data_IF_979063091033
#
_entry.id   IF_979063091033
#
_cell.length_a   1.000
_cell.length_b   1.000
_cell.length_c   1.000
_cell.angle_alpha   90.00
_cell.angle_beta   90.00
_cell.angle_gamma   90.00
#
_symmetry.space_group_name_H-M   'P 1'
#
loop_
_entity.id
_entity.type
_entity.pdbx_description
1 polymer ?
#
# COMPACT_ATOMS: atom_id res chain seq x y z
N UNK A 1 7.97 -0.98 1.09
CA UNK A 1 8.46 -0.50 -0.49
C UNK A 1 7.84 -2.71 -0.51
N UNK A 2 8.39 -3.11 -0.51
CA UNK A 2 8.64 -4.60 -1.38
C UNK A 2 7.60 -5.31 -0.89
N UNK A 3 6.98 -5.11 0.56
CA UNK A 3 5.62 -5.97 1.06
C UNK A 3 4.36 -5.52 0.01
N UNK A 4 4.82 -3.84 0.21
CA UNK A 4 3.65 -3.69 -0.83
C UNK A 4 3.24 -3.61 -2.35
N UNK A 5 4.65 -3.97 -3.21
CA UNK A 5 4.73 -3.96 -4.23
C UNK A 5 3.95 -5.84 -4.20
N UNK A 6 4.79 -6.63 -3.70
CA UNK A 6 4.42 -7.52 -3.76
C UNK A 6 3.13 -7.76 -3.66
N UNK A 7 2.32 -7.67 -2.61
CA UNK A 7 1.14 -7.87 -1.99
C UNK A 7 -0.01 -7.24 -3.55
N UNK A 8 0.00 -5.91 -4.29
CA UNK A 8 -0.54 -5.57 -5.53
C UNK A 8 -0.13 -6.31 -6.69
N UNK A 9 1.10 -7.00 -6.92
CA UNK A 9 1.60 -7.97 -7.54
C UNK A 9 0.46 -9.69 -7.72
N UNK A 10 0.24 -9.79 -6.28
CA UNK A 10 -0.15 -11.20 -5.91
C UNK A 10 -1.68 -10.84 -6.30
N UNK A 11 -2.43 -9.71 -5.47
CA UNK A 11 -3.52 -9.26 -6.18
C UNK A 11 -4.03 -9.17 -7.62
N UNK A 12 -2.89 -8.71 -8.22
CA UNK A 12 -2.94 -9.02 -9.20
C UNK A 12 -3.06 -10.13 -10.37
N UNK A 13 -2.01 -10.74 -9.91
CA UNK A 13 -2.58 -12.67 -10.48
C UNK A 13 -3.56 -13.03 -9.74
N UNK A 14 -3.98 -12.92 -9.18
CA UNK A 14 -4.94 -13.49 -8.08
C UNK A 14 -6.43 -13.64 -8.54
N UNK A 15 -6.69 -12.02 -9.71
CA UNK A 15 -7.69 -11.76 -10.28
C UNK A 15 -7.56 -12.14 -11.97
N UNK A 16 -6.27 -12.04 -12.13
CA UNK A 16 -6.38 -12.78 -13.63
C UNK A 16 -6.81 -14.20 -13.57
N UNK A 17 -6.06 -15.02 -12.38
CA UNK A 17 -6.48 -16.12 -12.70
C UNK A 17 -8.00 -16.86 -12.61
N UNK A 18 -8.52 -16.11 -11.44
CA UNK A 18 -10.23 -15.70 -11.23
C UNK A 18 -10.79 -15.83 -12.43
N UNK A 19 -10.04 -14.96 -13.39
CA UNK A 19 -11.48 -14.79 -14.37
C UNK A 19 -10.44 -15.20 -15.50
N UNK A 20 -9.55 -15.81 -15.84
CA UNK A 20 -9.03 -16.78 -16.78
C UNK A 20 -9.42 -18.03 -16.82
N UNK A 21 -9.43 -18.62 -15.56
CA UNK A 21 -9.49 -20.05 -14.75
C UNK A 21 -10.75 -20.76 -13.49
N UNK A 22 -11.98 -20.15 -14.03
CA UNK A 22 -12.54 -20.00 -13.00
C UNK A 22 -12.91 -21.30 -12.50
N UNK A 23 -12.66 -22.35 -13.14
CA UNK A 23 -12.78 -24.24 -12.25
C UNK A 23 -11.77 -23.84 -11.84
N UNK A 24 -10.61 -23.21 -11.64
CA UNK A 24 -9.59 -24.14 -11.05
C UNK A 24 -9.34 -23.01 -9.69
N UNK A 25 -9.84 -21.47 -9.77
CA UNK A 25 -10.00 -21.10 -8.95
C UNK A 25 -11.30 -21.11 -7.80
N UNK A 26 -12.05 -21.76 -8.16
CA UNK A 26 -12.89 -22.20 -6.79
C UNK A 26 -12.64 -23.70 -6.23
N UNK A 27 -11.59 -24.70 -6.89
CA UNK A 27 -11.27 -25.67 -6.20
C UNK A 27 -10.23 -25.56 -5.98
N UNK A 28 -9.18 -24.10 -6.18
CA UNK A 28 -7.65 -24.60 -5.82
C UNK A 28 -7.57 -23.24 -4.22
N UNK A 29 -8.55 -22.25 -4.90
CA UNK A 29 -7.94 -21.00 -3.77
C UNK A 29 -8.92 -21.25 -2.25
N UNK A 30 -7.41 -21.81 -1.36
CA UNK A 30 -8.05 -21.85 -0.23
C UNK A 30 -7.54 -20.57 0.47
N UNK A 31 -7.99 -20.06 2.11
CA UNK A 31 -7.71 -18.93 2.70
C UNK A 31 -6.13 -19.39 3.24
N UNK A 32 -6.11 -20.85 3.70
CA UNK A 32 -4.46 -21.48 4.37
C UNK A 32 -3.52 -21.21 3.31
N UNK A 33 -3.52 -21.50 1.93
CA UNK A 33 -2.28 -21.25 0.72
C UNK A 33 -2.21 -19.79 0.59
N UNK A 34 -3.52 -19.20 0.71
CA UNK A 34 -3.45 -17.87 0.50
C UNK A 34 -2.22 -16.65 1.58
N UNK A 35 -2.29 -17.29 2.82
CA UNK A 35 -1.88 -17.20 4.27
C UNK A 35 -0.42 -17.34 4.01
N UNK A 36 -0.18 -18.45 3.39
CA UNK A 36 1.19 -18.99 2.83
C UNK A 36 1.75 -18.22 2.13
N UNK A 37 1.20 -18.06 1.13
CA UNK A 37 1.77 -17.46 -0.27
C UNK A 37 1.99 -15.63 0.11
N UNK A 38 1.52 -15.08 1.47
CA UNK A 38 1.37 -14.10 1.79
C UNK A 38 2.59 -13.71 2.55
N UNK A 39 2.79 -14.95 3.68
CA UNK A 39 3.95 -15.01 4.70
C UNK A 39 4.86 -15.30 4.15
N UNK A 40 5.43 -15.88 2.57
CA UNK A 40 6.25 -15.91 1.58
C UNK A 40 6.97 -14.73 1.60
N UNK A 41 6.08 -14.30 0.92
CA UNK A 41 6.18 -12.36 -0.15
C UNK A 41 6.79 -11.52 1.33
N UNK A 42 6.53 -11.70 2.60
CA UNK A 42 6.94 -11.26 3.74
C UNK A 42 8.26 -11.23 4.21
N UNK A 43 8.75 -12.40 4.24
CA UNK A 43 10.15 -13.40 4.94
C UNK A 43 10.80 -13.00 2.89
N UNK A 44 10.57 -12.51 1.71
CA UNK A 44 10.93 -12.12 0.89
C UNK A 44 11.30 -10.92 1.08
N UNK A 45 10.60 -9.73 0.89
CA UNK A 45 10.39 -8.29 1.29
C UNK A 45 11.77 -7.99 2.58
N UNK A 46 11.91 -9.07 3.63
CA UNK A 46 12.70 -8.88 4.67
C UNK A 46 14.12 -9.27 4.10
N UNK A 47 13.90 -9.99 3.25
CA UNK A 47 15.44 -10.40 2.84
C UNK A 47 16.01 -9.21 1.68
N UNK A 48 14.95 -8.87 0.69
CA UNK A 48 15.48 -7.83 -0.14
C UNK A 48 15.75 -6.35 0.50
N UNK A 49 15.31 -5.95 1.78
CA UNK A 49 15.09 -5.34 2.63
C UNK A 49 16.71 -4.98 3.65
N UNK A 50 17.15 -6.50 3.82
CA UNK A 50 18.38 -6.42 4.51
C UNK A 50 19.49 -5.88 4.05
N UNK A 51 19.95 -5.65 2.67
CA UNK A 51 21.17 -5.41 2.51
C UNK A 51 21.09 -3.68 2.98
N UNK A 52 20.30 -2.91 2.66
CA UNK A 52 19.56 -1.77 2.73
C UNK A 52 19.85 -1.57 4.37
N UNK A 53 19.94 -2.40 5.09
CA UNK A 53 19.99 -2.52 7.02
C UNK A 53 21.56 -2.38 7.22
N UNK A 54 22.10 -3.72 6.23
CA UNK A 54 23.64 -4.13 6.65
C UNK A 54 24.65 -2.57 6.18
N UNK A 55 23.86 -2.07 5.19
CA UNK A 55 24.63 -1.07 4.74
C UNK A 55 24.51 0.69 5.47
N UNK A 56 23.82 0.78 6.46
CA UNK A 56 22.76 1.72 6.95
C UNK A 56 23.69 2.47 7.56
N UNK A 57 24.47 3.44 7.28
CA UNK A 57 26.02 4.43 8.33
C UNK A 57 25.49 5.55 8.93
N UNK A 58 26.11 6.12 10.05
CA UNK A 58 25.22 7.43 11.02
C UNK A 58 26.57 7.98 11.13
N UNK A 59 26.65 9.04 10.25
CA UNK A 59 27.72 10.66 10.09
C UNK A 59 27.17 11.67 10.69
N UNK A 60 27.85 12.36 12.14
CA UNK A 60 27.52 13.22 12.95
C UNK A 60 28.38 14.64 12.47
N UNK A 61 27.82 15.81 11.67
CA UNK A 61 28.40 16.68 11.53
C UNK A 61 27.92 17.90 12.15
N UNK A 62 28.60 18.17 13.04
CA UNK A 62 28.25 19.42 14.00
C UNK A 62 27.12 18.88 14.57
N UNK A 63 25.95 19.61 14.57
CA UNK A 63 24.71 19.24 15.72
C UNK A 63 23.28 18.60 14.68
N UNK A 64 23.90 17.95 13.36
CA UNK A 64 23.14 17.37 12.71
C UNK A 64 23.78 15.97 12.05
N UNK A 65 22.78 15.02 12.65
CA UNK A 65 23.19 13.50 12.61
C UNK A 65 22.36 13.09 11.29
N UNK A 66 23.29 12.79 10.32
CA UNK A 66 23.14 12.07 9.38
C UNK A 66 22.88 10.85 8.88
N UNK A 67 21.75 9.91 8.43
CA UNK A 67 21.96 8.43 7.99
C UNK A 67 21.73 8.59 6.75
N UNK A 68 22.47 7.82 6.51
CA UNK A 68 22.57 7.50 5.24
C UNK A 68 23.00 6.27 4.53
N UNK A 69 23.10 5.52 3.62
CA UNK A 69 23.34 4.29 3.14
C UNK A 69 24.59 4.66 2.79
N UNK A 70 25.72 3.90 2.75
CA UNK A 70 27.00 3.63 2.47
C UNK A 70 27.00 2.49 1.70
N UNK A 71 26.92 2.36 0.26
CA UNK A 71 27.18 1.35 -0.66
C UNK A 71 28.44 1.46 -1.21
N UNK A 72 29.17 2.09 -0.62
CA UNK A 72 30.78 1.90 -1.10
C UNK A 72 30.68 1.89 -2.57
N UNK A 73 31.34 0.62 -3.47
CA UNK A 73 31.83 0.02 -4.46
C UNK A 73 30.63 -0.47 -5.34
N UNK A 74 29.24 -0.90 -4.76
CA UNK A 74 27.85 -1.59 -5.05
C UNK A 74 27.21 -0.65 -5.37
N UNK A 75 27.38 1.10 -4.83
CA UNK A 75 25.78 1.18 -4.89
C UNK A 75 25.03 1.05 -5.89
N UNK A 76 25.78 1.37 -7.33
CA UNK A 76 24.94 1.04 -8.73
C UNK A 76 23.91 0.08 -8.46
N UNK A 77 24.76 -1.62 -8.31
CA UNK A 77 24.14 -2.78 -8.15
C UNK A 77 22.87 -2.57 -7.26
N UNK A 78 23.22 -2.19 -5.96
CA UNK A 78 21.92 -2.23 -5.13
C UNK A 78 20.92 -1.28 -5.47
N UNK A 79 20.60 -0.33 -5.96
CA UNK A 79 20.14 0.73 -6.35
C UNK A 79 19.45 0.31 -8.22
N UNK A 80 20.39 -0.60 -8.24
CA UNK A 80 19.35 -0.99 -10.14
C UNK A 80 18.67 -2.34 -9.34
N UNK A 81 19.35 -2.81 -8.55
CA UNK A 81 18.46 -4.60 -7.64
C UNK A 81 17.71 -3.66 -7.19
N UNK A 82 17.27 -2.40 -6.34
CA UNK A 82 15.56 -1.86 -5.74
C UNK A 82 15.08 -1.69 -6.89
N UNK A 83 15.20 -1.38 -7.95
CA UNK A 83 14.40 -0.74 -9.15
C UNK A 83 13.70 -1.90 -9.61
N UNK A 84 14.51 -3.03 -10.27
CA UNK A 84 13.96 -4.27 -11.12
C UNK A 84 12.93 -4.35 -10.25
N UNK A 85 13.17 -5.07 -9.01
CA UNK A 85 12.64 -6.01 -7.50
C UNK A 85 11.24 -5.42 -7.31
N UNK A 86 11.72 -3.64 -7.01
CA UNK A 86 10.67 -2.68 -6.17
C UNK A 86 9.81 -2.31 -7.77
N UNK A 87 10.24 -1.94 -8.82
CA UNK A 87 9.56 -0.92 -9.55
C UNK A 87 9.04 -2.23 -10.93
N UNK A 88 10.39 -2.72 -12.16
CA UNK A 88 10.32 -2.92 -13.61
C UNK A 88 9.32 -4.28 -13.18
N UNK A 89 9.91 -5.14 -12.66
CA UNK A 89 9.21 -6.75 -12.33
C UNK A 89 7.87 -6.98 -12.03
N UNK A 90 7.46 -5.87 -10.92
CA UNK A 90 6.05 -5.55 -10.60
C UNK A 90 5.35 -5.68 -11.60
N UNK A 91 5.77 -3.82 -12.28
CA UNK A 91 4.93 -3.31 -13.23
C UNK A 91 4.67 -3.92 -14.53
N UNK A 92 5.49 -4.79 -15.15
CA UNK A 92 5.06 -5.80 -16.03
C UNK A 92 4.34 -7.00 -15.68
N UNK A 93 4.34 -7.64 -14.64
CA UNK A 93 3.50 -8.15 -14.11
C UNK A 93 1.72 -7.66 -14.01
N UNK A 94 2.27 -6.57 -13.28
CA UNK A 94 1.02 -6.36 -12.89
C UNK A 94 0.25 -5.73 -14.28
N UNK A 95 0.81 -4.94 -15.27
CA UNK A 95 -0.46 -4.59 -16.87
C UNK A 95 -0.06 -5.58 -17.46
N UNK A 96 0.53 -6.76 -17.95
CA UNK A 96 0.22 -7.59 -18.58
C UNK A 96 -1.09 -8.69 -17.79
N UNK A 97 -1.40 -8.68 -16.60
CA UNK A 97 -2.73 -9.24 -15.69
C UNK A 97 -3.59 -8.29 -15.79
N UNK A 98 -3.59 -7.11 -15.92
CA UNK A 98 -4.78 -6.01 -16.37
C UNK A 98 -4.84 -5.61 -17.25
N UNK A 99 -4.06 -6.24 -18.72
CA UNK A 99 -4.30 -6.00 -19.95
C UNK A 99 -4.90 -7.66 -20.67
N UNK A 100 -4.81 -8.57 -19.79
CA UNK A 100 -5.43 -10.08 -20.25
C UNK A 100 -6.91 -10.10 -19.73
N UNK A 101 -6.86 -9.43 -18.31
CA UNK A 101 -8.04 -8.96 -17.52
C UNK A 101 -9.18 -8.64 -17.99
N UNK A 102 -8.69 -6.92 -18.77
CA UNK A 102 -9.47 -6.39 -19.60
C UNK A 102 -10.31 -7.33 -20.88
N UNK A 103 -9.45 -8.00 -21.62
CA UNK A 103 -9.66 -8.75 -22.75
C UNK A 103 -10.64 -9.74 -22.61
N UNK A 104 -10.33 -10.55 -21.61
CA UNK A 104 -11.38 -10.92 -20.60
C UNK A 104 -12.30 -10.40 -20.58
N UNK A 105 -12.93 -9.65 -19.62
CA UNK A 105 -13.60 -8.68 -19.18
C UNK A 105 -14.62 -7.84 -20.38
N UNK A 106 -14.15 -7.44 -21.83
CA UNK A 106 -14.31 -7.25 -22.81
C UNK A 106 -15.33 -8.23 -23.32
N UNK A 107 -14.97 -9.33 -23.37
CA UNK A 107 -15.74 -10.55 -24.21
C UNK A 107 -16.89 -11.21 -23.79
N UNK A 108 -16.98 -10.70 -21.92
CA UNK A 108 -17.35 -11.95 -21.07
C UNK A 108 -19.18 -10.68 -21.45
N UNK A 109 -19.13 -9.66 -21.39
CA UNK A 109 -20.19 -8.46 -21.75
C UNK A 109 -19.97 -8.20 -20.18
N UNK A 110 -19.23 -8.19 -19.28
CA UNK A 110 -19.56 -8.06 -17.42
C UNK A 110 -20.09 -6.51 -17.30
N UNK A 111 -20.76 -6.19 -17.16
CA UNK A 111 -21.13 -4.32 -16.45
C UNK A 111 -20.47 -4.14 -15.13
N UNK A 112 -20.23 -5.15 -14.56
CA UNK A 112 -19.46 -4.54 -13.31
C UNK A 112 -17.62 -4.61 -13.24
N UNK A 113 -17.37 -3.08 -13.46
CA UNK A 113 -16.15 -3.06 -13.35
C UNK A 113 -15.74 -1.84 -11.91
N UNK A 114 -16.87 -2.08 -10.90
CA UNK A 114 -16.45 -1.59 -10.06
C UNK A 114 -15.13 -2.07 -8.98
N UNK A 115 -15.21 -3.31 -8.71
CA UNK A 115 -13.88 -3.75 -8.15
C UNK A 115 -12.43 -3.31 -8.82
N UNK A 116 -12.55 -3.43 -10.30
CA UNK A 116 -11.22 -3.73 -11.29
C UNK A 116 -11.13 -1.92 -10.98
N UNK A 117 -11.71 -0.95 -10.72
CA UNK A 117 -11.50 0.81 -10.88
C UNK A 117 -10.58 0.60 -9.59
N UNK A 118 -11.10 0.31 -8.33
CA UNK A 118 -10.20 0.11 -7.40
C UNK A 118 -9.02 -0.27 -7.18
N UNK A 119 -8.95 -1.77 -7.94
CA UNK A 119 -7.12 -2.13 -8.03
C UNK A 119 -6.33 -1.43 -9.26
N UNK A 120 -6.71 -0.44 -10.17
CA UNK A 120 -6.51 0.12 -10.94
C UNK A 120 -5.99 1.37 -10.53
N UNK A 121 -6.79 1.87 -9.48
CA UNK A 121 -6.28 3.19 -8.89
C UNK A 121 -5.34 2.78 -7.86
N UNK A 122 -5.23 1.90 -7.10
CA UNK A 122 -4.10 1.46 -6.14
C UNK A 122 -3.27 1.25 -6.78
N UNK A 123 -3.00 0.99 -8.28
CA UNK A 123 -1.92 0.13 -8.76
C UNK A 123 -1.18 1.72 -9.55
N UNK A 124 -2.20 2.74 -9.80
CA UNK A 124 -1.48 4.31 -10.45
C UNK A 124 -0.87 4.76 -9.78
N UNK A 125 -2.02 4.35 -8.40
CA UNK A 125 -1.70 5.30 -7.08
C UNK A 125 0.52 4.72 -6.54
N UNK A 126 0.36 3.61 -6.48
CA UNK A 126 1.54 3.06 -6.11
C UNK A 126 2.76 3.68 -7.42
N UNK A 127 2.27 3.27 -8.62
CA UNK A 127 3.51 4.21 -9.69
C UNK A 127 3.52 5.70 -9.47
N UNK A 128 2.85 7.06 -8.93
CA UNK A 128 2.70 7.75 -8.92
C UNK A 128 2.87 8.23 -7.66
N UNK A 129 3.33 7.82 -6.86
CA UNK A 129 3.94 7.94 -5.30
C UNK A 129 5.72 7.13 -5.54
N UNK A 130 5.67 6.45 -6.19
CA UNK A 130 7.41 5.68 -5.89
C UNK A 130 7.93 6.21 -7.67
N UNK A 131 7.57 6.88 -8.16
CA UNK A 131 8.63 7.45 -9.75
C UNK A 131 9.62 8.58 -9.27
N UNK A 132 8.84 9.41 -8.29
CA UNK A 132 9.71 10.54 -7.45
C UNK A 132 10.79 9.95 -6.91
N UNK A 133 10.18 9.04 -5.92
CA UNK A 133 11.67 8.46 -5.40
C UNK A 133 12.79 7.77 -5.92
N UNK A 134 12.49 6.73 -7.42
CA UNK A 134 12.90 6.17 -8.24
C UNK A 134 13.88 7.04 -8.63
N UNK A 135 13.33 8.33 -9.76
CA UNK A 135 13.94 9.15 -10.30
C UNK A 135 15.01 9.41 -9.35
N UNK A 136 14.74 10.24 -8.57
CA UNK A 136 16.18 11.01 -7.72
C UNK A 136 17.18 10.28 -7.31
N UNK A 137 16.46 8.85 -7.02
CA UNK A 137 17.71 7.70 -6.25
C UNK A 137 18.71 7.24 -7.62
N UNK A 138 18.13 7.66 -8.58
CA UNK A 138 18.77 7.68 -9.93
C UNK A 138 19.52 8.54 -10.22
N UNK A 139 19.25 10.09 -10.19
CA UNK A 139 19.95 11.09 -9.86
C UNK A 139 20.90 11.44 -9.43
N UNK A 140 20.93 10.89 -8.08
CA UNK A 140 22.03 10.37 -6.74
C UNK A 140 23.29 9.42 -7.78
N UNK A 141 23.17 9.00 -8.29
CA UNK A 141 24.07 8.04 -8.79
C UNK A 141 25.11 8.76 -9.82
N UNK A 142 24.93 9.56 -10.29
CA UNK A 142 25.20 10.94 -11.19
C UNK A 142 25.19 12.33 -11.04
N UNK A 143 25.63 12.41 -9.55
CA UNK A 143 25.72 13.19 -8.54
C UNK A 143 26.61 14.92 -9.00
N UNK A 144 27.63 13.85 -9.46
CA UNK A 144 28.62 14.97 -10.37
C UNK A 144 28.46 15.58 -11.19
N UNK A 145 27.08 15.37 -12.20
CA UNK A 145 26.70 16.27 -13.12
C UNK A 145 24.96 17.06 -12.53
N UNK A 146 24.83 16.91 -11.41
CA UNK A 146 23.78 17.59 -11.01
C UNK A 146 23.51 18.37 -9.48
N UNK A 147 23.21 19.60 -9.83
CA UNK A 147 23.18 20.10 -8.18
C UNK A 147 22.85 19.35 -7.09
N UNK A 148 23.74 19.15 -5.83
CA UNK A 148 23.63 18.70 -4.98
C UNK A 148 22.25 19.17 -4.52
N UNK A 149 21.99 20.38 -4.32
CA UNK A 149 20.38 21.12 -3.36
C UNK A 149 19.49 20.52 -4.62
N UNK A 150 19.67 20.46 -5.49
CA UNK A 150 18.53 19.58 -6.29
C UNK A 150 18.27 18.26 -5.71
N UNK A 151 19.45 17.12 -5.76
CA UNK A 151 19.14 15.57 -5.66
C UNK A 151 18.93 15.87 -4.09
N UNK A 152 19.09 16.66 -3.20
CA UNK A 152 19.26 16.30 -1.74
C UNK A 152 17.39 16.43 -1.29
N UNK A 153 16.86 17.88 -2.38
CA UNK A 153 15.70 18.47 -1.83
C UNK A 153 14.24 17.23 -2.76
N UNK A 154 15.08 16.98 -4.02
CA UNK A 154 14.40 15.95 -4.53
C UNK A 154 13.79 14.54 -3.89
N UNK A 155 15.18 13.61 -3.07
CA UNK A 155 15.34 12.76 -2.20
C UNK A 155 14.09 12.97 -1.26
N UNK A 156 14.15 14.18 -0.77
CA UNK A 156 13.17 14.45 0.52
C UNK A 156 11.72 14.34 -0.10
N UNK A 157 11.70 15.13 -1.12
CA UNK A 157 10.28 14.77 -1.97
C UNK A 157 9.91 13.69 -2.39
N UNK A 158 11.08 12.76 -2.58
CA UNK A 158 10.60 10.92 -3.26
C UNK A 158 9.64 10.58 -2.10
N UNK A 159 11.05 10.32 -1.27
CA UNK A 159 10.56 10.15 0.10
C UNK A 159 9.02 10.05 0.73
N UNK A 160 8.70 11.55 0.84
CA UNK A 160 7.35 11.74 1.18
C UNK A 160 6.36 11.07 0.58
N UNK A 161 6.87 11.69 -0.97
CA UNK A 161 5.37 10.80 -1.96
C UNK A 161 5.47 9.68 -1.58
N UNK A 162 6.29 8.50 -1.75
CA UNK A 162 6.72 7.27 -1.73
C UNK A 162 6.06 7.01 0.45
N UNK A 163 6.01 7.65 0.63
CA UNK A 163 5.18 7.52 1.97
C UNK A 163 4.05 7.33 2.40
N UNK A 164 3.47 8.53 1.05
CA UNK A 164 2.17 8.69 0.86
C UNK A 164 1.43 7.85 0.71
N UNK A 165 1.80 7.01 -0.26
CA UNK A 165 1.44 5.13 -0.34
C UNK A 165 0.64 4.86 0.33
N UNK A 166 0.91 4.52 1.40
CA UNK A 166 0.97 3.86 2.32
C UNK A 166 -0.84 4.18 3.01
N UNK A 167 -0.68 5.73 3.20
CA UNK A 167 -2.05 6.71 3.77
C UNK A 167 -2.77 6.64 2.34
N UNK A 168 -3.00 6.62 0.67
CA UNK A 168 -4.02 6.18 -0.55
C UNK A 168 -4.86 5.18 -0.73
N UNK A 169 -4.05 3.56 0.01
CA UNK A 169 -4.79 2.96 0.32
C UNK A 169 -6.12 2.66 1.22
N UNK A 170 -6.38 3.11 1.93
CA UNK A 170 -7.54 2.88 2.88
C UNK A 170 -8.45 4.11 2.41
N UNK A 171 -8.41 5.30 1.40
CA UNK A 171 -8.99 6.16 0.91
C UNK A 171 -9.52 5.73 -0.67
N UNK A 172 -8.38 4.54 -1.52
CA UNK A 172 -9.27 4.10 -2.31
C UNK A 172 -10.03 3.22 -1.93
N UNK A 173 -9.73 2.08 -1.18
CA UNK A 173 -10.60 0.92 -0.51
C UNK A 173 -12.39 2.04 -0.04
N UNK A 174 -12.54 3.53 0.69
CA UNK A 174 -13.05 3.83 1.03
C UNK A 174 -14.15 4.07 0.01
N UNK A 175 -13.53 5.41 -1.08
CA UNK A 175 -14.31 5.77 -2.22
C UNK A 175 -14.40 5.21 -3.42
N UNK A 176 -14.27 4.13 -3.78
CA UNK A 176 -13.82 3.56 -4.97
C UNK A 176 -15.20 1.82 -4.68
N UNK A 177 -14.93 1.54 -3.11
CA UNK A 177 -15.67 0.31 -2.91
C UNK A 177 -16.97 0.63 -2.23
N UNK A 178 -17.95 0.77 -2.92
CA UNK A 178 -19.27 1.02 -2.26
C UNK A 178 -19.96 0.31 -1.24
N UNK A 179 -19.24 -1.24 -1.10
CA UNK A 179 -19.52 -2.12 -0.13
C UNK A 179 -19.10 -1.50 1.16
N UNK A 180 -17.69 -1.62 1.30
CA UNK A 180 -16.64 -0.73 2.05
C UNK A 180 -17.62 0.53 2.73
N UNK A 181 -17.61 1.25 1.92
CA UNK A 181 -18.59 2.56 2.62
C UNK A 181 -19.43 1.92 2.89
N UNK A 182 -20.36 1.24 3.14
CA UNK A 182 -21.47 0.60 3.57
C UNK A 182 -21.24 0.40 4.92
N UNK A 183 -20.48 -0.80 4.72
CA UNK A 183 -19.70 -1.65 6.17
C UNK A 183 -19.50 -0.16 7.16
N UNK A 184 -18.77 0.73 6.75
CA UNK A 184 -17.85 1.38 7.96
C UNK A 184 -19.06 2.28 7.92
N UNK A 185 -20.37 3.14 6.99
CA UNK A 185 -21.08 4.07 7.75
C UNK A 185 -22.31 3.08 8.47
N UNK A 186 -22.42 2.04 8.64
CA UNK A 186 -22.81 0.80 9.12
C UNK A 186 -22.11 1.02 10.22
N UNK A 187 -20.95 0.50 10.99
CA UNK A 187 -20.28 0.09 11.86
C UNK A 187 -20.09 1.98 12.73
N UNK A 188 -19.67 2.91 12.22
CA UNK A 188 -19.64 4.28 12.89
C UNK A 188 -21.47 4.66 13.31
N UNK A 189 -22.41 4.85 11.89
CA UNK A 189 -23.61 4.75 12.87
C UNK A 189 -24.07 4.05 13.78
N UNK A 190 -23.81 2.87 14.03
CA UNK A 190 -24.14 1.65 15.16
C UNK A 190 -22.80 2.14 16.58
N UNK A 191 -21.47 3.05 16.38
CA UNK A 191 -21.35 2.66 17.38
C UNK A 191 -21.38 4.54 18.04
N UNK A 192 -21.95 5.33 17.31
CA UNK A 192 -22.58 6.68 17.34
C UNK A 192 -24.46 6.43 17.97
N UNK A 193 -24.46 5.24 17.67
CA UNK A 193 -26.15 5.40 18.57
C UNK A 193 -25.73 4.38 19.56
N UNK A 194 -24.60 3.59 19.93
CA UNK A 194 -24.44 2.98 21.29
C UNK A 194 -23.72 4.15 21.76
N UNK A 195 -23.14 5.28 21.91
CA UNK A 195 -22.48 6.29 22.50
C UNK A 195 -23.76 7.24 23.08
N UNK A 196 -24.37 7.22 21.91
CA UNK A 196 -25.98 8.15 22.35
C UNK A 196 -26.81 7.09 23.35
N UNK A 197 -26.93 6.08 23.23
CA UNK A 197 -27.67 4.97 24.33
C UNK A 197 -27.06 5.25 25.60
N UNK A 198 -25.88 5.16 24.97
CA UNK A 198 -24.85 5.00 26.82
C UNK A 198 -25.35 6.89 27.52
N UNK A 199 -25.17 7.66 26.89
CA UNK A 199 -25.26 9.22 27.66
C UNK A 199 -27.43 9.26 27.64
N UNK A 200 -27.90 8.43 27.09
CA UNK A 200 -29.63 8.32 27.65
C UNK A 200 -29.55 7.44 28.98
N UNK A 201 -29.01 6.67 29.29
CA UNK A 201 -28.65 6.06 30.20
C UNK A 201 -28.22 6.46 31.73
N UNK A 202 -27.01 7.23 31.59
CA UNK A 202 -26.68 7.92 32.37
C UNK A 202 -27.51 9.49 33.14
N UNK A 203 -28.28 9.96 31.96
CA UNK A 203 -29.14 11.09 32.59
C UNK A 203 -30.32 10.51 33.13
N UNK A 204 -30.74 9.02 32.07
CA UNK A 204 -32.04 8.78 33.01
C UNK A 204 -31.85 8.00 34.88
N UNK A 205 -30.77 7.64 34.96
CA UNK A 205 -30.64 7.20 36.17
C UNK A 205 -30.13 8.15 37.64
N UNK A 206 -29.87 9.58 36.54
CA UNK A 206 -29.59 10.44 38.10
C UNK A 206 -31.55 11.20 37.82
N UNK A 207 -32.12 11.23 36.87
CA UNK A 207 -33.34 11.95 37.54
C UNK A 207 -34.17 11.34 38.18
N UNK A 208 -34.05 9.66 38.19
CA UNK A 208 -34.71 8.99 38.97
C UNK A 208 -34.53 9.07 40.96
N UNK A 209 -33.18 9.12 40.91
CA UNK A 209 -32.45 9.76 42.20
C UNK A 209 -32.90 11.30 42.90
N UNK A 210 -33.56 11.76 42.21
CA UNK A 210 -34.07 13.40 42.18
C UNK A 210 -35.66 13.87 42.75
N UNK A 211 -35.86 12.96 42.07
CA UNK A 211 -37.48 12.42 42.44
C UNK A 211 -37.81 12.03 43.81
N UNK A 212 -36.85 11.03 44.29
CA UNK A 212 -37.61 10.13 45.80
C UNK A 212 -36.59 11.09 46.71
N UNK A 213 -36.56 12.54 46.75
CA UNK A 213 -35.74 13.12 47.37
C UNK A 213 -36.44 14.73 47.93
N UNK A 214 -37.79 14.22 47.00
CA UNK A 214 -39.08 15.76 47.81
C UNK A 214 -39.79 15.37 47.91
N UNK A 215 -40.28 14.58 48.21
CA UNK A 215 -41.66 14.01 48.57
C UNK A 215 -41.62 13.21 50.62
#
# INVERSE_FOLDING_TARGET
>A
MYSSVFVLVLISIDRCVMVTFPVWSQNHRTIKKASGVLVLMWILSAALTLPSLLYRNITVHGTVTLCYADYRHRHKAVVLTRFIWGCLIPFVIIVSCTVILCMKLRRLTIKSTKPYKVMVALILSFFICWIPYHTFVFLELDIHKHNLNVVKTGLVVGSTSAAANSLINPFLYVFIGNEFKQTLKKSLMLRMEYAMAEDGRTVGTQGSKSMDMLA
#
